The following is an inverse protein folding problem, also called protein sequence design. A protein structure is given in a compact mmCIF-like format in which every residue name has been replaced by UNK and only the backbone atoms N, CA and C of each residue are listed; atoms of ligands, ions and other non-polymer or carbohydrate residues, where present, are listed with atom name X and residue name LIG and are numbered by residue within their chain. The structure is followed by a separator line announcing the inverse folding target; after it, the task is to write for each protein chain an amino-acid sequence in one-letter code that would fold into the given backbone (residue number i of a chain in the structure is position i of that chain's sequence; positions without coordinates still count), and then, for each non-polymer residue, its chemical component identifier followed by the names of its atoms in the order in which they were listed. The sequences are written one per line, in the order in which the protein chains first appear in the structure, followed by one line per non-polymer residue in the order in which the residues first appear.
data_IF_006724606550
#
_entry.id   IF_006724606550
#
_cell.length_a   1.000
_cell.length_b   1.000
_cell.length_c   1.000
_cell.angle_alpha   90.00
_cell.angle_beta   90.00
_cell.angle_gamma   90.00
#
_symmetry.space_group_name_H-M   'P 1'
#
loop_
_entity.id
_entity.type
_entity.pdbx_description
1 polymer ?
#
# COMPACT_ATOMS: atom_id res chain seq x y z
N UNK A 1 10.45 32.62 13.08
CA UNK A 1 10.23 31.77 14.03
C UNK A 1 11.73 30.89 14.95
N UNK A 2 11.78 31.01 16.01
CA UNK A 2 12.48 30.18 16.37
C UNK A 2 11.94 28.61 16.59
N UNK A 3 12.15 27.36 16.23
CA UNK A 3 11.88 26.25 16.77
C UNK A 3 12.90 25.56 17.90
N UNK A 4 12.40 24.93 18.54
CA UNK A 4 12.63 24.63 19.67
C UNK A 4 13.89 23.01 19.14
N UNK A 5 14.83 23.14 19.72
CA UNK A 5 15.71 22.16 19.24
C UNK A 5 15.60 20.89 20.16
N UNK A 6 16.18 19.75 19.32
CA UNK A 6 16.53 18.12 19.45
C UNK A 6 18.12 17.97 18.90
N UNK A 7 18.83 17.27 19.74
CA UNK A 7 20.24 17.13 19.43
C UNK A 7 20.39 15.46 18.79
N UNK A 8 21.03 14.90 18.14
CA UNK A 8 21.32 13.94 17.35
C UNK A 8 22.21 13.67 18.44
N UNK A 9 22.17 12.08 18.58
CA UNK A 9 23.54 11.36 19.11
C UNK A 9 24.57 11.13 17.99
N UNK A 10 25.74 11.17 18.53
CA UNK A 10 27.14 11.54 17.64
C UNK A 10 27.04 10.02 16.78
N UNK A 11 27.00 10.53 15.24
CA UNK A 11 27.47 9.62 13.87
C UNK A 11 25.99 9.31 13.64
N UNK A 12 24.46 10.13 14.00
CA UNK A 12 23.36 10.02 13.73
C UNK A 12 23.00 10.78 12.14
N UNK A 13 23.82 11.99 12.30
CA UNK A 13 23.44 13.17 11.56
C UNK A 13 23.75 12.64 9.76
N UNK A 14 24.92 11.86 9.47
CA UNK A 14 25.06 11.44 7.93
C UNK A 14 23.80 11.12 7.68
N UNK A 15 22.89 10.25 8.10
CA UNK A 15 21.72 9.52 7.52
C UNK A 15 20.59 10.49 7.74
N UNK A 16 20.57 10.90 8.60
CA UNK A 16 19.57 12.06 8.48
C UNK A 16 19.72 13.01 7.26
N UNK A 17 20.57 13.33 7.05
CA UNK A 17 21.46 13.80 5.84
C UNK A 17 21.01 13.80 4.67
N UNK A 18 21.43 12.15 4.57
CA UNK A 18 21.43 11.45 3.70
C UNK A 18 19.58 11.01 2.79
N UNK A 19 18.79 11.54 4.01
CA UNK A 19 17.25 11.26 3.73
C UNK A 19 16.75 10.58 4.60
N UNK A 20 17.50 10.26 5.54
CA UNK A 20 16.54 9.69 6.72
C UNK A 20 15.16 10.63 6.94
N UNK A 21 14.26 9.93 7.15
CA UNK A 21 12.76 10.62 7.18
C UNK A 21 12.49 10.45 8.78
N UNK A 22 12.62 9.20 9.52
CA UNK A 22 12.11 9.18 10.72
C UNK A 22 13.42 9.20 11.69
N UNK A 23 13.36 9.27 12.86
CA UNK A 23 14.29 9.79 13.93
C UNK A 23 13.91 9.00 14.99
N UNK A 24 14.38 7.88 15.48
CA UNK A 24 13.91 7.04 16.49
C UNK A 24 14.46 7.95 17.70
N UNK A 25 13.81 7.38 18.85
CA UNK A 25 14.19 7.94 20.38
C UNK A 25 16.02 8.00 20.38
N UNK A 26 16.18 6.48 20.33
CA UNK A 26 17.88 6.00 20.57
C UNK A 26 18.61 6.35 19.82
N UNK A 27 18.05 7.57 18.67
CA UNK A 27 19.27 8.27 17.87
C UNK A 27 19.15 9.90 18.63
N UNK A 28 18.32 10.17 19.71
CA UNK A 28 18.62 12.01 20.37
C UNK A 28 19.32 11.16 21.13
N UNK A 29 20.49 12.31 21.30
CA UNK A 29 21.07 12.71 23.07
C UNK A 29 20.18 13.63 24.13
N UNK A 30 19.65 14.29 23.46
CA UNK A 30 18.75 15.41 24.46
C UNK A 30 16.90 15.89 23.27
N UNK A 31 16.60 16.84 23.91
CA UNK A 31 16.00 17.58 23.45
C UNK A 31 15.51 18.73 24.27
N UNK A 32 15.26 20.16 23.99
CA UNK A 32 14.45 21.22 24.73
C UNK A 32 13.38 20.90 25.77
N UNK A 33 13.61 21.95 27.35
CA UNK A 33 12.50 21.70 27.75
C UNK A 33 10.95 22.59 27.18
N UNK A 34 11.39 23.11 26.35
CA UNK A 34 10.19 23.60 25.86
C UNK A 34 9.62 22.54 24.59
N UNK A 35 10.20 21.37 24.23
CA UNK A 35 9.74 20.77 22.95
C UNK A 35 8.41 19.91 23.80
N UNK A 36 7.34 20.47 23.18
CA UNK A 36 6.17 19.58 24.03
C UNK A 36 5.68 18.84 22.14
N UNK A 37 4.81 17.95 22.50
CA UNK A 37 4.49 16.71 21.89
C UNK A 37 3.45 16.86 20.57
N UNK A 38 4.15 17.13 19.57
CA UNK A 38 3.03 17.68 18.22
C UNK A 38 4.16 19.09 17.84
N UNK A 39 4.51 19.76 18.48
CA UNK A 39 5.37 20.68 17.78
C UNK A 39 6.32 20.40 17.00
N UNK A 40 6.79 21.46 15.93
CA UNK A 40 7.92 21.51 15.24
C UNK A 40 9.44 21.73 15.82
N UNK A 41 10.22 21.08 15.75
CA UNK A 41 11.43 20.63 16.13
C UNK A 41 12.41 21.42 14.77
N UNK A 42 13.50 22.14 15.74
CA UNK A 42 15.18 21.97 14.20
C UNK A 42 15.81 20.71 15.00
N UNK A 43 16.50 19.86 14.04
CA UNK A 43 17.10 19.10 14.64
C UNK A 43 18.62 18.78 14.17
N UNK A 44 19.58 19.01 15.56
CA UNK A 44 21.04 19.57 15.66
C UNK A 44 21.71 18.21 15.26
N UNK A 45 22.78 18.48 14.63
CA UNK A 45 24.24 17.17 15.07
C UNK A 45 24.79 17.79 16.58
N UNK A 46 25.61 16.55 16.56
CA UNK A 46 26.67 16.94 18.07
C UNK A 46 27.44 18.14 17.49
N UNK A 47 27.81 18.86 16.95
CA UNK A 47 28.22 19.85 17.06
C UNK A 47 27.10 21.34 16.99
N UNK A 48 25.88 21.16 17.16
CA UNK A 48 24.85 21.85 17.25
C UNK A 48 24.44 22.93 16.13
N UNK A 49 25.14 22.43 14.67
CA UNK A 49 24.71 22.16 13.63
C UNK A 49 23.70 22.04 12.73
N UNK A 50 22.48 22.43 12.16
CA UNK A 50 21.24 22.52 11.61
C UNK A 50 21.60 21.22 10.89
N UNK A 51 20.05 20.15 11.11
CA UNK A 51 20.39 18.68 10.13
C UNK A 51 18.91 18.98 9.16
N UNK A 52 17.99 18.86 10.14
CA UNK A 52 16.57 19.05 9.63
C UNK A 52 15.63 19.70 10.45
N UNK A 53 14.43 19.79 9.94
CA UNK A 53 13.33 20.24 10.96
C UNK A 53 11.92 19.16 10.63
N UNK A 54 11.47 18.79 11.41
CA UNK A 54 10.30 18.14 11.91
C UNK A 54 9.50 18.10 13.17
N UNK A 55 8.59 16.97 12.75
CA UNK A 55 7.56 17.22 14.15
C UNK A 55 7.83 16.23 15.15
N UNK A 56 7.90 16.61 16.38
CA UNK A 56 8.29 15.92 17.28
C UNK A 56 6.94 15.71 18.40
N UNK A 57 7.40 14.12 18.51
CA UNK A 57 6.52 13.35 19.70
C UNK A 57 7.34 12.59 20.87
N UNK A 58 7.05 12.95 21.83
CA UNK A 58 7.91 12.22 22.81
C UNK A 58 7.33 10.20 23.03
N UNK A 59 6.02 10.57 22.58
CA UNK A 59 5.58 9.19 22.62
C UNK A 59 5.64 8.40 22.13
N UNK A 60 6.30 8.37 20.97
CA UNK A 60 6.37 7.92 19.94
C UNK A 60 7.75 6.88 19.74
N UNK A 61 8.09 6.06 19.11
CA UNK A 61 9.18 5.52 18.92
C UNK A 61 10.05 6.22 17.92
N UNK A 62 9.46 6.99 16.94
CA UNK A 62 9.56 7.16 15.94
C UNK A 62 9.35 9.07 16.37
N UNK A 63 10.61 9.52 17.28
CA UNK A 63 10.23 10.68 18.04
C UNK A 63 9.83 12.00 16.88
N UNK A 64 10.63 11.78 16.14
CA UNK A 64 10.97 13.10 15.41
C UNK A 64 10.99 12.50 13.60
N UNK A 65 9.78 13.04 12.86
CA UNK A 65 9.38 13.42 11.56
C UNK A 65 9.79 14.06 10.59
N UNK A 66 10.61 13.66 9.99
CA UNK A 66 11.62 15.27 9.31
C UNK A 66 10.58 15.82 8.19
N UNK A 67 10.65 16.86 8.40
CA UNK A 67 9.56 17.56 7.01
C UNK A 67 10.88 18.38 5.69
N UNK A 68 11.95 18.92 6.65
CA UNK A 68 12.31 19.57 5.30
C UNK A 68 13.79 19.86 5.71
N UNK A 69 14.80 19.45 4.98
CA UNK A 69 16.56 19.84 5.03
C UNK A 69 17.03 21.15 4.91
N UNK A 70 15.85 21.63 4.34
CA UNK A 70 16.38 23.23 4.42
C UNK A 70 15.70 24.16 5.70
N UNK A 71 17.36 24.94 6.25
CA UNK A 71 16.91 25.52 8.08
C UNK A 71 16.34 26.84 6.58
N UNK A 72 16.47 27.76 5.96
CA UNK A 72 15.39 28.62 5.20
C UNK A 72 13.77 28.40 5.55
N UNK A 73 13.19 26.80 4.96
CA UNK A 73 12.51 26.14 4.78
C UNK A 73 10.77 26.64 5.68
N UNK A 74 10.23 27.78 6.04
CA UNK A 74 8.98 27.28 7.27
C UNK A 74 8.44 26.41 6.62
N UNK A 75 7.37 25.98 7.58
CA UNK A 75 6.54 25.10 7.85
C UNK A 75 5.03 26.32 7.99
N UNK A 76 4.93 26.38 6.54
CA UNK A 76 3.40 27.05 7.39
C UNK A 76 2.51 26.62 6.32
N UNK A 77 1.07 27.23 5.58
CA UNK A 77 0.01 26.25 4.76
C UNK A 77 0.68 26.31 3.71
N UNK A 78 1.73 27.44 2.87
CA UNK A 78 2.42 27.00 1.62
C UNK A 78 2.95 25.74 1.14
N UNK A 79 3.28 25.45 2.40
CA UNK A 79 4.56 24.66 2.34
C UNK A 79 3.86 23.55 2.25
N UNK A 80 2.84 22.91 3.18
CA UNK A 80 1.65 21.88 3.08
C UNK A 80 1.23 22.23 1.31
N UNK A 81 0.56 22.81 1.08
CA UNK A 81 0.11 23.23 -0.16
C UNK A 81 1.26 22.93 -1.36
N UNK A 82 2.44 23.60 -1.45
CA UNK A 82 3.23 23.16 -2.64
C UNK A 82 3.92 21.39 -2.52
N UNK A 83 3.73 21.02 -1.13
CA UNK A 83 4.02 19.46 -1.48
C UNK A 83 2.94 18.63 -2.13
N UNK A 84 1.53 18.76 -1.86
CA UNK A 84 0.52 18.66 -1.93
C UNK A 84 0.05 18.30 -3.46
N UNK A 85 0.53 20.03 -4.39
CA UNK A 85 0.49 19.88 -5.75
C UNK A 85 1.87 19.87 -6.47
N UNK A 86 2.71 19.53 -6.03
CA UNK A 86 4.17 18.86 -6.12
C UNK A 86 3.84 17.19 -6.41
N UNK A 87 3.34 16.38 -5.24
CA UNK A 87 2.88 14.84 -5.67
C UNK A 87 1.51 15.12 -6.78
N UNK A 88 0.61 16.02 -6.87
CA UNK A 88 -0.59 15.75 -7.34
C UNK A 88 0.02 15.78 -9.14
N UNK A 89 0.92 16.82 -9.46
CA UNK A 89 1.71 16.82 -10.93
C UNK A 89 2.45 15.73 -11.02
N UNK A 90 2.74 15.12 -9.97
CA UNK A 90 3.83 14.12 -10.65
C UNK A 90 3.20 13.03 -11.01
N UNK A 91 1.57 12.33 -10.22
CA UNK A 91 0.76 11.35 -10.79
C UNK A 91 0.01 11.84 -12.20
N UNK A 92 -0.65 13.26 -11.86
CA UNK A 92 -0.70 13.49 -13.36
C UNK A 92 -0.05 12.93 -14.33
N UNK A 93 1.56 13.48 -14.43
CA UNK A 93 2.78 12.88 -15.31
C UNK A 93 2.81 11.60 -16.11
N UNK A 94 2.37 10.66 -14.36
CA UNK A 94 2.21 9.42 -14.73
C UNK A 94 1.00 9.01 -15.29
N UNK A 95 0.24 9.99 -15.88
CA UNK A 95 -1.50 9.42 -16.21
C UNK A 95 -2.41 8.92 -15.28
N UNK A 96 -2.20 9.47 -13.92
CA UNK A 96 -2.94 8.91 -13.06
C UNK A 96 -4.21 9.79 -12.65
N UNK A 97 -5.37 9.97 -13.34
CA UNK A 97 -6.21 10.89 -13.55
C UNK A 97 -7.84 10.47 -12.60
N UNK A 98 -8.23 9.33 -12.75
CA UNK A 98 -9.51 8.97 -12.00
C UNK A 98 -9.12 8.69 -10.96
N UNK A 99 -8.61 7.18 -10.56
CA UNK A 99 -8.07 6.75 -8.80
C UNK A 99 -6.26 6.81 -8.32
N UNK A 100 -6.12 7.19 -7.84
CA UNK A 100 -4.55 7.06 -7.33
C UNK A 100 -4.18 7.31 -5.81
N UNK A 101 -3.35 6.98 -4.98
CA UNK A 101 -2.96 7.71 -4.66
C UNK A 101 -1.46 8.96 -4.56
N UNK A 102 -2.66 10.03 -4.39
CA UNK A 102 -2.26 11.31 -4.49
C UNK A 102 -1.08 11.95 -3.88
N UNK A 103 -0.65 11.41 -2.49
CA UNK A 103 -0.14 11.57 -1.23
C UNK A 103 1.02 10.38 -0.48
N UNK A 104 1.68 10.12 -0.65
CA UNK A 104 2.55 8.72 -0.11
C UNK A 104 3.34 9.47 0.76
N UNK A 105 2.87 9.83 2.08
CA UNK A 105 3.72 10.06 3.29
C UNK A 105 5.06 10.88 3.19
N UNK A 106 6.07 9.89 3.51
CA UNK A 106 7.85 10.37 3.76
C UNK A 106 7.81 10.76 2.29
N UNK A 107 7.63 9.86 1.50
CA UNK A 107 8.04 9.76 -0.10
C UNK A 107 7.52 11.32 -0.73
N UNK A 108 6.65 12.06 -0.55
CA UNK A 108 6.28 12.96 -1.07
C UNK A 108 6.66 13.93 -0.54
N UNK A 109 7.23 13.70 1.20
CA UNK A 109 7.64 14.79 2.28
C UNK A 109 6.80 15.36 2.85
N UNK A 110 5.77 14.77 3.14
CA UNK A 110 4.79 14.79 4.16
C UNK A 110 4.37 13.42 4.96
N UNK A 111 5.57 13.30 6.08
CA UNK A 111 5.35 12.11 6.59
C UNK A 111 4.24 12.11 7.58
N UNK A 112 3.53 10.52 7.76
CA UNK A 112 2.36 10.52 8.09
C UNK A 112 1.07 10.80 7.85
N UNK A 113 1.14 11.61 6.43
CA UNK A 113 0.20 11.92 5.48
C UNK A 113 -0.45 10.70 4.17
N UNK A 114 -1.75 10.68 4.22
CA UNK A 114 -1.69 9.80 3.27
C UNK A 114 -2.93 10.59 2.50
N UNK A 115 -3.35 10.40 0.99
CA UNK A 115 -4.41 10.78 0.25
C UNK A 115 -4.37 10.39 -0.43
N UNK A 116 -5.67 9.29 -0.91
CA UNK A 116 -6.64 8.85 -2.27
C UNK A 116 -7.42 9.53 -2.86
N UNK A 117 -7.50 9.42 -4.04
CA UNK A 117 -8.56 9.55 -4.72
C UNK A 117 -8.79 8.79 -5.72
N UNK A 118 -10.42 8.74 -5.42
CA UNK A 118 -11.04 7.97 -6.03
C UNK A 118 -12.32 8.74 -6.91
N UNK A 119 -12.24 8.96 -8.18
CA UNK A 119 -13.16 9.91 -8.82
C UNK A 119 -13.05 11.37 -8.62
N UNK A 120 -14.28 11.80 -8.22
CA UNK A 120 -14.45 13.22 -7.45
C UNK A 120 -14.58 12.77 -5.92
N UNK A 121 -14.07 12.17 -5.19
CA UNK A 121 -13.67 12.06 -3.93
C UNK A 121 -12.34 11.31 -3.28
N UNK A 122 -12.23 11.93 -1.88
CA UNK A 122 -11.01 11.94 -1.49
C UNK A 122 -10.92 11.43 -0.38
N UNK A 123 -10.24 10.61 -0.09
CA UNK A 123 -10.08 9.90 1.40
C UNK A 123 -8.41 9.72 1.84
N UNK A 124 -8.33 10.31 3.11
CA UNK A 124 -7.01 10.62 3.79
C UNK A 124 -6.76 10.22 5.07
N UNK A 125 -5.77 10.33 5.34
CA UNK A 125 -5.29 9.26 6.75
C UNK A 125 -3.96 10.31 7.34
N UNK A 126 -4.28 10.46 8.93
CA UNK A 126 -3.18 10.96 9.35
C UNK A 126 -2.66 10.22 10.65
N UNK A 127 -1.38 9.87 10.26
CA UNK A 127 -0.60 8.89 11.53
C UNK A 127 0.12 9.59 12.44
N UNK A 128 0.53 11.20 12.10
CA UNK A 128 1.48 11.78 12.89
C UNK A 128 1.03 12.35 13.77
N UNK A 129 1.11 12.38 15.36
CA UNK A 129 0.87 13.46 15.87
C UNK A 129 0.71 15.17 15.68
N UNK A 130 1.59 15.10 14.91
CA UNK A 130 2.55 17.17 14.50
C UNK A 130 1.32 17.58 13.38
N UNK A 131 1.31 16.23 12.28
CA UNK A 131 0.06 16.58 11.66
C UNK A 131 -2.00 17.09 11.89
N UNK A 132 -2.00 16.29 12.86
CA UNK A 132 -3.23 16.63 13.56
C UNK A 132 -3.69 18.41 13.67
N UNK A 133 -2.54 19.14 14.04
CA UNK A 133 -2.29 20.60 14.13
C UNK A 133 -2.84 20.92 12.93
N UNK A 134 -3.00 20.69 11.80
CA UNK A 134 -2.42 21.09 10.32
C UNK A 134 -3.80 20.35 9.83
N UNK A 135 -4.49 19.36 10.65
CA UNK A 135 -5.65 18.58 9.37
C UNK A 135 -6.87 19.99 8.68
N UNK A 136 -7.05 20.81 9.17
CA UNK A 136 -8.06 21.76 9.18
C UNK A 136 -7.24 22.63 7.53
N UNK A 137 -6.14 23.18 7.55
CA UNK A 137 -4.84 23.71 6.28
C UNK A 137 -5.16 22.40 5.04
N UNK A 138 -4.66 20.84 5.87
CA UNK A 138 -4.66 20.13 4.21
C UNK A 138 -6.21 19.68 4.40
N UNK A 139 -6.90 19.85 4.74
CA UNK A 139 -8.54 19.93 4.31
C UNK A 139 -8.70 20.86 3.59
N UNK A 140 -8.73 21.91 4.07
CA UNK A 140 -8.58 23.51 3.24
C UNK A 140 -7.88 22.61 1.48
N UNK A 141 -6.90 22.73 1.80
CA UNK A 141 -5.94 22.63 0.41
C UNK A 141 -6.69 21.88 -0.57
N UNK A 142 -6.97 20.44 -0.10
CA UNK A 142 -7.84 19.49 -0.17
C UNK A 142 -9.13 19.94 -1.79
N UNK A 143 -9.44 20.40 -0.85
CA UNK A 143 -11.01 20.86 -1.46
C UNK A 143 -10.62 22.38 -2.39
N UNK A 144 -10.00 22.43 -2.14
CA UNK A 144 -9.33 24.05 -3.30
C UNK A 144 -8.64 23.17 -4.50
N UNK A 145 -8.29 22.39 -4.11
CA UNK A 145 -7.07 22.30 -5.36
C UNK A 145 -7.61 21.29 -6.27
N UNK A 146 -8.93 20.11 -5.74
CA UNK A 146 -9.40 18.63 -6.45
C UNK A 146 -10.85 19.34 -6.65
N UNK A 147 -11.51 20.22 -5.70
CA UNK A 147 -12.99 20.92 -5.82
C UNK A 147 -13.50 19.43 -6.03
N UNK A 148 -13.42 18.69 -4.43
CA UNK A 148 -14.44 17.59 -4.35
C UNK A 148 -16.03 17.71 -4.09
N UNK A 149 -16.45 16.12 -4.37
CA UNK A 149 -17.74 16.30 -4.19
C UNK A 149 -18.06 16.01 -2.56
N UNK A 150 -17.05 14.99 -2.18
CA UNK A 150 -16.58 14.63 -0.78
C UNK A 150 -15.28 14.41 -0.01
N UNK A 151 -14.68 14.50 0.76
CA UNK A 151 -13.54 14.18 1.78
C UNK A 151 -14.00 12.98 2.77
N UNK A 152 -13.36 12.14 2.88
CA UNK A 152 -13.49 11.31 4.11
C UNK A 152 -12.38 10.94 4.82
N UNK A 153 -12.32 11.29 6.23
CA UNK A 153 -10.96 11.02 7.30
C UNK A 153 -11.37 9.65 7.35
N UNK A 154 -10.10 8.77 6.93
CA UNK A 154 -9.87 7.20 7.75
C UNK A 154 -9.14 6.97 8.29
N UNK A 155 -8.86 7.85 9.74
CA UNK A 155 -7.76 7.91 10.54
C UNK A 155 -8.35 6.47 11.73
N UNK A 156 -9.03 5.33 10.95
CA UNK A 156 -9.30 3.97 12.07
C UNK A 156 -8.53 3.18 11.51
N UNK A 157 -7.28 3.62 11.95
CA UNK A 157 -5.89 2.82 12.33
C UNK A 157 -5.06 2.35 13.82
N UNK A 158 -5.22 1.36 14.16
CA UNK A 158 -4.20 1.63 15.32
C UNK A 158 -2.92 2.14 15.40
N UNK A 159 -2.39 2.51 14.59
CA UNK A 159 -1.14 3.24 15.11
C UNK A 159 -1.12 4.72 15.16
N UNK A 160 -2.17 4.91 15.23
CA UNK A 160 -2.69 6.32 15.64
C UNK A 160 -2.42 6.57 16.88
N UNK A 161 -2.89 4.96 17.61
CA UNK A 161 -3.14 5.05 19.69
C UNK A 161 -1.77 5.52 19.82
N UNK A 162 -0.48 4.88 18.85
CA UNK A 162 1.04 4.68 19.65
C UNK A 162 1.27 6.17 19.32
N UNK A 163 0.69 6.87 18.56
CA UNK A 163 1.07 8.52 18.27
C UNK A 163 0.22 9.59 19.78
N UNK A 164 -0.59 8.92 20.24
CA UNK A 164 -1.12 9.14 21.10
C UNK A 164 -2.62 10.08 20.71
N UNK A 165 -2.69 9.50 19.51
CA UNK A 165 -4.35 9.82 18.49
C UNK A 165 -5.62 8.82 18.37
N UNK A 166 -6.68 9.20 18.79
CA UNK A 166 -7.87 9.00 18.44
C UNK A 166 -8.24 8.08 17.16
N UNK A 167 -9.02 6.98 17.08
CA UNK A 167 -8.81 6.59 15.79
C UNK A 167 -10.30 7.52 15.38
N UNK A 168 -10.21 7.98 14.12
CA UNK A 168 -11.69 8.74 13.60
C UNK A 168 -11.86 7.93 12.08
N UNK A 169 -13.40 7.90 11.63
CA UNK A 169 -14.07 7.71 10.91
C UNK A 169 -15.11 8.58 10.34
N UNK A 170 -14.93 9.55 9.33
CA UNK A 170 -15.76 10.02 9.25
C UNK A 170 -15.74 11.35 7.89
N UNK A 171 -17.22 11.93 7.47
CA UNK A 171 -16.95 12.34 6.35
C UNK A 171 -16.65 13.88 6.92
N UNK A 172 -15.48 14.47 6.21
CA UNK A 172 -15.74 16.36 6.65
C UNK A 172 -15.95 16.66 6.19
N UNK A 173 -15.96 16.76 4.92
CA UNK A 173 -16.48 17.61 3.56
C UNK A 173 -17.42 17.24 2.77
N UNK A 174 -18.17 17.92 2.12
CA UNK A 174 -19.60 17.30 1.16
C UNK A 174 -19.90 16.28 1.66
N UNK A 175 -20.49 15.27 0.98
CA UNK A 175 -21.03 13.86 0.72
C UNK A 175 -19.97 12.80 0.57
N UNK A 176 -20.27 11.59 0.62
CA UNK A 176 -19.45 10.28 0.47
C UNK A 176 -20.60 9.33 0.23
N UNK A 177 -20.80 8.64 -1.27
CA UNK A 177 -21.72 7.69 -0.77
C UNK A 177 -20.85 6.56 -0.23
N UNK A 178 -21.93 5.62 0.40
CA UNK A 178 -21.41 4.24 1.00
C UNK A 178 -20.82 3.44 -0.50
N UNK A 179 -20.92 3.62 -1.68
CA UNK A 179 -20.03 3.09 -2.65
C UNK A 179 -19.99 4.05 -3.95
N UNK A 180 -18.84 3.68 -4.49
CA UNK A 180 -18.73 4.26 -5.75
C UNK A 180 -18.14 3.93 -6.79
N UNK A 181 -18.15 4.23 -8.03
CA UNK A 181 -17.35 3.67 -9.39
C UNK A 181 -16.16 4.33 -9.33
N UNK A 182 -15.20 3.57 -9.49
CA UNK A 182 -13.56 4.24 -10.26
C UNK A 182 -13.41 3.59 -11.21
N UNK A 183 -12.36 3.89 -12.16
CA UNK A 183 -11.81 2.98 -13.41
C UNK A 183 -10.48 2.99 -13.22
N UNK A 184 -10.40 2.05 -13.62
CA UNK A 184 -8.67 1.05 -13.38
C UNK A 184 -8.85 0.43 -14.67
N UNK A 185 -7.84 1.06 -15.52
CA UNK A 185 -6.77 0.39 -16.77
C UNK A 185 -8.61 0.20 -17.67
N UNK A 186 -9.16 -0.96 -18.23
CA UNK A 186 -10.25 -1.23 -18.99
C UNK A 186 -11.36 -1.47 -17.97
N UNK A 187 -11.34 -1.57 -16.46
CA UNK A 187 -12.08 -2.36 -15.67
C UNK A 187 -12.98 -0.65 -14.87
N UNK A 188 -14.20 -1.46 -14.66
CA UNK A 188 -15.23 -0.05 -13.92
C UNK A 188 -15.34 -1.10 -12.65
N UNK A 189 -15.29 -0.59 -11.28
CA UNK A 189 -14.60 -1.24 -10.25
C UNK A 189 -15.88 -0.28 -9.07
N UNK A 190 -16.64 -0.81 -8.51
CA UNK A 190 -17.09 -0.23 -7.07
C UNK A 190 -16.53 -0.33 -5.79
N UNK A 191 -16.36 0.80 -4.95
CA UNK A 191 -15.71 1.07 -4.01
C UNK A 191 -16.13 1.74 -3.16
N UNK A 192 -15.51 1.04 -1.84
CA UNK A 192 -16.55 1.96 -0.97
C UNK A 192 -15.17 2.79 0.32
N UNK A 193 -15.12 3.93 0.29
CA UNK A 193 -14.49 4.48 1.24
C UNK A 193 -14.68 4.45 2.25
N UNK A 194 -15.94 4.61 2.76
CA UNK A 194 -16.16 4.36 4.06
C UNK A 194 -16.08 2.98 4.65
N UNK A 195 -16.10 1.66 4.00
CA UNK A 195 -16.49 0.64 4.16
C UNK A 195 -15.28 -0.48 4.07
N UNK A 196 -14.84 -0.14 3.06
CA UNK A 196 -13.41 -0.40 2.14
C UNK A 196 -12.51 -0.78 2.70
N UNK A 197 -11.19 -2.07 2.56
CA UNK A 197 -10.62 -2.14 3.31
C UNK A 197 -9.16 -0.87 3.03
N UNK A 198 -8.40 -0.30 3.99
CA UNK A 198 -7.42 0.86 4.08
C UNK A 198 -8.09 1.96 3.67
N UNK A 199 -7.85 2.63 2.92
CA UNK A 199 -9.05 4.16 2.41
C UNK A 199 -9.78 4.11 1.67
N UNK A 200 -10.41 2.53 1.07
CA UNK A 200 -11.36 2.17 0.09
C UNK A 200 -11.22 0.52 -0.85
N UNK A 201 -10.06 1.09 -2.07
CA UNK A 201 -9.29 0.30 -2.76
C UNK A 201 -8.06 0.29 -2.57
N UNK A 202 -7.46 -1.18 -3.02
CA UNK A 202 -5.42 -1.47 -3.25
C UNK A 202 -5.37 -0.94 -4.30
N UNK A 203 -5.31 0.49 -4.14
CA UNK A 203 -4.39 1.36 -5.09
C UNK A 203 -3.11 0.97 -5.60
N UNK A 204 -2.55 0.41 -5.16
CA UNK A 204 -0.86 0.19 -4.72
C UNK A 204 -0.86 -1.57 -5.78
N UNK A 205 -1.74 -1.69 -6.07
CA UNK A 205 -1.86 -3.17 -7.38
C UNK A 205 -2.44 -3.04 -8.43
N UNK A 206 -2.96 -1.66 -8.41
CA UNK A 206 -3.49 -1.15 -10.05
C UNK A 206 -2.66 -1.65 -10.59
N UNK A 207 -1.43 -1.45 -11.20
CA UNK A 207 -0.74 -1.35 -12.47
C UNK A 207 -0.44 -3.07 -12.43
N UNK A 208 -0.15 -3.45 -11.57
CA UNK A 208 -0.13 -5.21 -11.33
C UNK A 208 -1.18 -5.64 -11.89
N UNK A 209 -2.81 -4.89 -12.09
CA UNK A 209 -3.36 -5.64 -12.42
C UNK A 209 -3.46 -5.91 -13.87
N UNK A 210 -3.07 -4.76 -14.97
CA UNK A 210 -2.60 -4.32 -16.17
C UNK A 210 -2.02 -5.05 -17.03
N UNK A 211 -0.96 -5.26 -15.56
CA UNK A 211 0.39 -6.12 -16.03
C UNK A 211 0.05 -7.98 -16.56
N UNK A 212 -1.08 -8.34 -15.98
CA UNK A 212 -1.86 -9.68 -16.46
C UNK A 212 -1.91 -9.73 -17.68
N UNK A 213 -2.23 -8.81 -18.38
CA UNK A 213 -2.96 -9.16 -19.89
C UNK A 213 -2.23 -9.81 -20.96
N UNK A 214 -1.11 -10.22 -20.44
CA UNK A 214 -0.67 -10.92 -21.38
C UNK A 214 -1.23 -12.58 -21.24
N UNK A 215 -1.13 -12.73 -20.08
CA UNK A 215 -1.08 -14.23 -19.32
C UNK A 215 -2.90 -14.71 -19.43
N UNK A 216 -3.26 -13.77 -19.84
CA UNK A 216 -5.02 -14.30 -19.44
C UNK A 216 -5.95 -14.96 -20.42
N UNK A 217 -5.12 -14.81 -22.03
CA UNK A 217 -6.17 -14.93 -22.79
C UNK A 217 -6.38 -16.32 -23.12
N UNK A 218 -7.71 -16.80 -23.26
CA UNK A 218 -8.02 -18.56 -23.27
C UNK A 218 -8.07 -19.19 -21.90
N UNK A 219 -7.30 -18.75 -21.29
CA UNK A 219 -6.79 -19.54 -19.84
C UNK A 219 -7.77 -19.45 -18.93
N UNK A 220 -8.17 -20.70 -18.04
CA UNK A 220 -8.73 -20.72 -16.61
C UNK A 220 -7.57 -19.93 -15.79
N UNK A 221 -8.37 -19.16 -15.06
CA UNK A 221 -7.72 -19.07 -13.80
C UNK A 221 -8.19 -18.56 -12.52
N UNK A 222 -7.18 -18.70 -11.66
CA UNK A 222 -7.83 -19.33 -10.50
C UNK A 222 -7.31 -17.80 -9.84
N UNK A 223 -7.92 -16.80 -9.00
CA UNK A 223 -7.59 -15.45 -8.40
C UNK A 223 -7.61 -16.23 -6.62
N UNK A 224 -6.52 -16.53 -6.06
CA UNK A 224 -6.82 -16.63 -4.16
C UNK A 224 -6.44 -15.46 -3.55
N UNK A 225 -7.35 -15.10 -2.63
CA UNK A 225 -7.50 -14.24 -2.21
C UNK A 225 -7.69 -12.67 -2.70
N UNK A 226 -8.74 -13.01 -3.39
CA UNK A 226 -9.44 -11.82 -4.56
C UNK A 226 -9.69 -11.01 -4.30
N UNK A 227 -10.25 -10.42 -2.41
CA UNK A 227 -10.72 -9.48 -2.38
C UNK A 227 -12.35 -8.93 -2.87
N UNK A 228 -12.48 -7.78 -3.71
CA UNK A 228 -13.54 -7.35 -4.75
C UNK A 228 -13.02 -7.76 -5.59
N UNK A 229 -12.47 -8.38 -5.98
CA UNK A 229 -12.29 -9.03 -7.38
C UNK A 229 -11.04 -8.16 -8.57
N UNK A 230 -10.44 -7.57 -7.90
CA UNK A 230 -9.63 -6.54 -9.22
C UNK A 230 -8.79 -7.51 -10.17
N UNK A 231 -8.03 -8.27 -9.32
CA UNK A 231 -7.47 -9.41 -10.29
C UNK A 231 -8.54 -10.08 -11.24
N UNK A 232 -9.66 -10.24 -10.44
CA UNK A 232 -10.42 -11.46 -11.15
C UNK A 232 -10.86 -10.76 -12.49
N UNK A 233 -11.81 -9.42 -12.25
CA UNK A 233 -12.31 -8.95 -13.41
C UNK A 233 -11.34 -8.58 -14.67
N UNK A 234 -9.85 -7.83 -13.91
CA UNK A 234 -8.98 -7.76 -15.43
C UNK A 234 -8.88 -9.10 -16.15
N UNK A 235 -8.60 -10.40 -15.30
CA UNK A 235 -8.29 -11.19 -15.66
C UNK A 235 -9.51 -11.93 -17.17
N UNK A 236 -10.63 -11.42 -16.43
CA UNK A 236 -11.90 -11.59 -16.79
C UNK A 236 -11.92 -10.96 -18.24
N UNK A 237 -11.51 -9.83 -18.61
CA UNK A 237 -11.88 -8.95 -19.38
C UNK A 237 -10.65 -8.77 -20.49
N UNK A 238 -9.35 -9.19 -19.94
CA UNK A 238 -8.48 -9.74 -20.93
C UNK A 238 -8.45 -11.12 -21.76
N UNK A 239 -9.68 -11.37 -21.51
CA UNK A 239 -10.05 -12.88 -22.24
C UNK A 239 -9.54 -14.14 -21.90
N UNK A 240 -9.65 -14.13 -20.38
CA UNK A 240 -9.83 -15.36 -19.23
C UNK A 240 -11.01 -16.49 -19.92
N UNK A 241 -10.64 -17.59 -20.05
CA UNK A 241 -12.24 -18.66 -20.88
C UNK A 241 -13.15 -18.70 -19.41
N UNK A 242 -12.59 -18.62 -18.15
CA UNK A 242 -13.44 -18.66 -17.19
C UNK A 242 -12.17 -18.25 -15.50
N UNK A 243 -12.55 -17.52 -14.77
CA UNK A 243 -12.49 -17.25 -13.40
C UNK A 243 -12.88 -17.70 -12.18
N UNK A 244 -12.43 -18.40 -11.26
CA UNK A 244 -12.63 -18.76 -10.21
C UNK A 244 -12.01 -17.55 -8.85
N UNK A 245 -12.75 -17.21 -8.79
CA UNK A 245 -11.95 -15.76 -7.10
C UNK A 245 -12.32 -16.47 -5.94
N UNK A 246 -11.73 -16.85 -5.17
CA UNK A 246 -11.80 -17.41 -3.78
C UNK A 246 -11.42 -16.08 -2.72
N UNK A 247 -12.22 -16.06 -1.73
CA UNK A 247 -12.15 -15.01 -0.36
C UNK A 247 -12.60 -15.78 0.82
N UNK A 248 -12.04 -15.46 1.70
CA UNK A 248 -12.80 -15.82 3.05
C UNK A 248 -14.36 -14.91 2.80
N UNK A 249 -14.22 -13.88 2.61
CA UNK A 249 -15.30 -13.16 2.80
C UNK A 249 -16.52 -12.75 1.71
N UNK A 250 -17.68 -13.37 2.22
CA UNK A 250 -18.79 -13.55 1.26
C UNK A 250 -19.16 -11.95 1.14
N UNK A 251 -18.80 -11.10 1.89
CA UNK A 251 -19.17 -9.89 1.65
C UNK A 251 -18.41 -9.43 0.30
N UNK A 252 -16.84 -9.63 -0.06
CA UNK A 252 -16.50 -9.25 -0.72
C UNK A 252 -16.46 -9.96 -2.05
N UNK A 253 -16.85 -11.28 -1.67
CA UNK A 253 -17.29 -11.65 -2.68
C UNK A 253 -18.34 -11.34 -3.57
N UNK A 254 -19.23 -10.72 -3.00
CA UNK A 254 -20.80 -10.29 -3.28
C UNK A 254 -20.00 -9.00 -4.10
N UNK A 255 -19.05 -7.96 -3.74
CA UNK A 255 -18.37 -7.07 -4.64
C UNK A 255 -17.84 -7.42 -5.86
N UNK A 256 -17.42 -8.76 -5.70
CA UNK A 256 -16.60 -9.28 -6.96
C UNK A 256 -18.10 -9.77 -8.11
N UNK A 257 -18.76 -10.00 -7.51
CA UNK A 257 -20.36 -10.58 -8.92
C UNK A 257 -20.72 -9.19 -9.31
N UNK A 258 -20.95 -8.22 -8.58
CA UNK A 258 -21.01 -6.79 -8.86
C UNK A 258 -20.31 -5.80 -9.88
N UNK A 259 -19.17 -6.23 -9.36
CA UNK A 259 -18.03 -5.86 -10.27
C UNK A 259 -17.92 -6.79 -11.64
N UNK A 260 -18.26 -7.73 -11.76
CA UNK A 260 -18.12 -8.61 -12.64
C UNK A 260 -19.50 -8.26 -13.98
N UNK A 261 -20.91 -8.00 -13.13
CA UNK A 261 -21.92 -7.65 -14.13
C UNK A 261 -21.74 -6.07 -14.67
N UNK A 262 -20.76 -5.36 -13.29
CA UNK A 262 -20.44 -3.86 -13.94
C UNK A 262 -19.87 -3.81 -15.56
N UNK A 263 -18.65 -4.78 -16.17
CA UNK A 263 -18.39 -4.67 -16.45
C UNK A 263 -18.51 -6.06 -17.36
N UNK A 264 -19.66 -6.66 -17.90
CA UNK A 264 -20.38 -8.06 -18.55
C UNK A 264 -19.79 -8.53 -18.59
N UNK A 265 -19.12 -9.17 -17.34
CA UNK A 265 -18.14 -10.32 -17.51
C UNK A 265 -18.55 -11.65 -16.71
N UNK A 266 -19.90 -11.14 -15.92
CA UNK A 266 -20.53 -12.35 -14.75
C UNK A 266 -20.29 -13.85 -15.09
N UNK A 267 -20.77 -13.77 -16.41
CA UNK A 267 -20.52 -15.16 -17.09
C UNK A 267 -19.70 -16.27 -16.94
N UNK A 268 -18.42 -15.28 -16.77
CA UNK A 268 -16.83 -16.00 -16.65
C UNK A 268 -16.39 -15.68 -15.46
N UNK A 269 -16.90 -15.33 -13.98
CA UNK A 269 -16.29 -15.46 -13.06
C UNK A 269 -17.14 -16.23 -12.02
N UNK A 270 -16.63 -17.45 -11.44
CA UNK A 270 -17.72 -18.15 -10.41
C UNK A 270 -16.87 -17.77 -8.50
N UNK A 271 -17.50 -17.27 -7.73
CA UNK A 271 -16.97 -16.77 -6.37
C UNK A 271 -17.12 -18.19 -5.75
N UNK A 272 -16.19 -18.58 -4.80
CA UNK A 272 -15.84 -19.89 -3.79
C UNK A 272 -15.27 -19.42 -2.45
N UNK A 273 -16.61 -18.98 -1.39
CA UNK A 273 -15.92 -18.54 -0.32
C UNK A 273 -15.57 -19.72 0.69
N UNK A 274 -14.02 -19.28 0.95
CA UNK A 274 -13.49 -20.45 1.47
C UNK A 274 -11.99 -20.30 1.92
N UNK A 275 -11.52 -20.70 3.11
CA UNK A 275 -10.04 -20.32 3.42
C UNK A 275 -8.73 -21.28 2.07
N UNK A 276 -8.54 -19.84 1.86
CA UNK A 276 -7.45 -20.05 0.48
C UNK A 276 -6.81 -21.18 0.97
N UNK A 277 -5.97 -21.66 2.37
CA UNK A 277 -5.12 -22.49 2.44
C UNK A 277 -5.54 -23.81 2.49
N UNK A 278 -7.17 -24.42 3.17
CA UNK A 278 -7.48 -25.64 2.74
C UNK A 278 -7.97 -25.79 1.54
N UNK A 279 -8.10 -24.79 0.81
CA UNK A 279 -8.74 -25.15 -0.53
C UNK A 279 -7.66 -25.52 -1.33
N UNK A 280 -6.48 -24.63 -1.37
CA UNK A 280 -5.47 -24.71 -2.34
C UNK A 280 -4.71 -26.09 -1.88
N UNK A 281 -4.79 -26.85 -0.62
CA UNK A 281 -4.74 -27.80 -0.36
C UNK A 281 -5.24 -28.99 -0.91
N UNK A 282 -6.57 -29.14 -0.76
CA UNK A 282 -7.62 -29.94 -1.47
C UNK A 282 -7.59 -29.93 -2.84
N UNK A 283 -7.60 -28.81 -3.92
CA UNK A 283 -7.06 -28.86 -4.97
C UNK A 283 -5.81 -29.03 -5.29
N UNK A 284 -4.96 -28.78 -5.01
CA UNK A 284 -3.61 -29.60 -5.34
C UNK A 284 -3.55 -30.83 -4.84
N UNK A 285 -4.38 -31.59 -4.20
CA UNK A 285 -4.54 -32.83 -3.95
C UNK A 285 -4.86 -33.73 -4.88
N UNK A 286 -6.10 -32.69 -5.30
CA UNK A 286 -7.29 -33.11 -6.56
C UNK A 286 -6.86 -33.08 -7.67
N UNK A 287 -5.05 -32.73 -8.27
CA UNK A 287 -4.39 -32.01 -9.34
C UNK A 287 -5.63 -31.09 -10.00
N UNK A 288 -6.52 -30.64 -9.47
CA UNK A 288 -7.26 -29.41 -10.03
C UNK A 288 -6.16 -28.75 -11.04
N UNK A 289 -6.04 -28.17 -12.36
CA UNK A 289 -5.23 -27.38 -13.47
C UNK A 289 -5.60 -25.83 -13.82
N UNK A 290 -5.04 -24.92 -13.64
CA UNK A 290 -4.92 -23.84 -14.28
C UNK A 290 -4.44 -22.94 -15.25
N UNK A 291 -4.37 -22.32 -16.01
CA UNK A 291 -3.57 -21.67 -16.78
C UNK A 291 -2.72 -20.12 -16.36
N UNK A 292 -3.39 -20.05 -15.06
CA UNK A 292 -2.72 -18.77 -14.39
C UNK A 292 -3.19 -18.57 -13.12
N UNK A 293 -2.96 -18.76 -12.35
CA UNK A 293 -3.26 -18.77 -10.75
C UNK A 293 -2.68 -17.11 -10.41
N UNK A 294 -3.12 -16.52 -9.72
CA UNK A 294 -3.04 -15.68 -8.93
C UNK A 294 -2.99 -15.65 -7.45
N UNK A 295 -1.93 -15.15 -6.44
CA UNK A 295 -1.60 -15.54 -5.08
C UNK A 295 -1.36 -14.24 -4.66
N UNK A 296 -2.18 -13.51 -4.09
CA UNK A 296 -1.72 -11.79 -3.32
C UNK A 296 -2.55 -12.01 -2.11
N UNK A 297 -1.95 -12.75 -0.96
CA UNK A 297 -2.58 -13.02 0.17
C UNK A 297 -2.40 -11.81 0.99
N UNK A 298 -3.09 -11.61 2.19
CA UNK A 298 -2.61 -10.04 3.08
C UNK A 298 -1.31 -11.04 3.43
N UNK A 299 -0.73 -9.36 4.09
CA UNK A 299 1.00 -9.77 5.27
C UNK A 299 0.85 -10.35 5.98
N UNK A 300 1.23 -11.47 5.81
CA UNK A 300 1.93 -12.38 6.75
C UNK A 300 2.73 -12.02 7.90
N UNK A 301 3.72 -11.46 7.63
CA UNK A 301 4.51 -10.86 8.51
C UNK A 301 4.62 -8.86 8.79
N UNK A 302 3.40 -9.42 9.71
CA UNK A 302 3.37 -8.09 10.67
C UNK A 302 4.48 -7.96 11.52
N UNK A 303 5.41 -8.44 12.21
CA UNK A 303 6.69 -7.85 12.58
C UNK A 303 8.07 -8.74 12.48
N UNK A 304 9.03 -8.24 12.42
CA UNK A 304 10.31 -9.34 12.79
C UNK A 304 10.09 -10.22 13.30
N UNK A 305 9.52 -10.56 14.08
CA UNK A 305 9.48 -11.77 15.05
C UNK A 305 8.46 -12.88 14.44
N UNK A 306 7.18 -12.23 13.62
CA UNK A 306 6.64 -13.48 12.71
C UNK A 306 7.18 -13.86 11.16
N UNK A 307 8.38 -13.45 10.80
CA UNK A 307 8.79 -13.64 9.45
C UNK A 307 8.84 -14.89 9.19
N UNK A 308 9.39 -15.85 10.12
CA UNK A 308 9.34 -17.26 10.03
C UNK A 308 8.45 -17.56 9.87
N UNK A 309 7.55 -17.80 10.58
CA UNK A 309 6.09 -18.15 10.51
C UNK A 309 5.26 -17.79 8.95
N UNK A 310 5.69 -16.51 8.52
CA UNK A 310 5.26 -16.25 7.38
C UNK A 310 5.85 -16.66 6.10
N UNK A 311 7.25 -16.91 6.41
CA UNK A 311 8.01 -17.51 5.23
C UNK A 311 7.21 -18.96 4.99
N UNK A 312 7.05 -19.90 6.14
CA UNK A 312 6.51 -21.32 6.12
C UNK A 312 4.77 -20.73 5.72
N UNK A 313 4.09 -20.48 5.89
CA UNK A 313 2.62 -19.59 5.38
C UNK A 313 3.11 -19.27 3.70
N UNK A 314 3.81 -18.26 3.34
CA UNK A 314 3.95 -17.88 1.45
C UNK A 314 4.72 -19.51 1.24
N UNK A 315 5.42 -20.22 1.86
CA UNK A 315 6.21 -21.22 0.60
C UNK A 315 4.96 -22.16 0.50
N UNK A 316 4.18 -22.79 2.05
CA UNK A 316 3.19 -23.50 1.62
C UNK A 316 2.22 -23.26 0.73
N UNK A 317 1.74 -21.69 0.53
CA UNK A 317 0.57 -21.17 -0.23
C UNK A 317 0.84 -21.52 -1.56
N UNK A 318 2.37 -20.68 -1.90
CA UNK A 318 2.98 -21.37 -3.38
C UNK A 318 3.38 -22.50 -4.16
N UNK A 319 3.78 -23.28 -2.97
CA UNK A 319 4.10 -24.48 -3.14
C UNK A 319 2.57 -25.00 -3.86
N UNK A 320 1.63 -25.04 -3.59
CA UNK A 320 0.08 -25.54 -4.13
C UNK A 320 -0.26 -24.81 -4.98
N UNK A 321 -0.17 -23.28 -5.44
CA UNK A 321 -0.08 -22.76 -6.53
C UNK A 321 0.60 -23.37 -7.73
N UNK A 322 1.88 -23.35 -7.25
CA UNK A 322 2.49 -23.99 -8.57
C UNK A 322 2.35 -25.59 -8.99
N UNK A 323 1.80 -26.32 -7.99
CA UNK A 323 1.17 -27.72 -8.05
C UNK A 323 -0.48 -27.10 -9.15
N UNK A 324 -0.98 -25.96 -8.55
CA UNK A 324 -2.24 -26.31 -9.85
C UNK A 324 -2.00 -25.06 -10.91
N UNK A 325 -0.84 -24.83 -11.40
CA UNK A 325 -0.32 -24.19 -12.72
C UNK A 325 -0.08 -25.41 -13.67
N UNK A 326 -0.85 -25.12 -15.11
CA UNK A 326 -0.83 -26.10 -16.08
C UNK A 326 1.01 -25.93 -16.51
N UNK A 327 1.60 -27.57 -16.91
CA UNK A 327 2.81 -26.65 -17.71
C UNK A 327 2.54 -26.09 -18.50
N UNK A 328 3.55 -24.71 -18.61
CA UNK A 328 3.45 -24.16 -19.20
C UNK A 328 2.73 -22.83 -19.11
N UNK A 329 1.77 -23.09 -18.48
CA UNK A 329 0.72 -21.88 -18.00
C UNK A 329 1.31 -20.87 -16.41
N UNK A 330 0.71 -19.88 -15.86
CA UNK A 330 1.70 -18.87 -15.25
C UNK A 330 1.40 -19.03 -13.79
N UNK A 331 2.13 -18.30 -12.53
CA UNK A 331 1.65 -17.84 -11.29
C UNK A 331 2.01 -16.34 -11.36
N UNK A 332 1.37 -15.88 -10.84
CA UNK A 332 1.55 -14.32 -10.18
C UNK A 332 1.26 -14.53 -9.09
N UNK A 333 2.84 -14.38 -8.07
CA UNK A 333 3.33 -14.12 -6.76
C UNK A 333 3.19 -13.20 -6.15
N UNK A 334 2.43 -12.47 -5.08
CA UNK A 334 2.66 -10.98 -4.15
C UNK A 334 3.12 -11.16 -3.32
N UNK A 335 3.37 -10.19 -2.43
CA UNK A 335 3.80 -10.17 -0.95
C UNK A 335 3.93 -8.52 -0.68
N UNK A 336 3.07 -7.99 0.66
CA UNK A 336 2.83 -6.92 1.09
C UNK A 336 3.66 -6.97 2.44
N UNK A 337 4.10 -7.77 2.73
CA UNK A 337 4.62 -7.58 3.79
C UNK A 337 6.24 -7.18 3.68
N UNK A 338 6.27 -6.19 4.55
CA UNK A 338 7.35 -5.32 5.08
C UNK A 338 8.87 -6.06 5.29
N UNK A 339 8.47 -6.86 6.09
CA UNK A 339 9.48 -7.82 6.79
C UNK A 339 10.47 -8.96 5.51
N UNK A 340 8.94 -9.13 4.75
CA UNK A 340 9.89 -10.03 3.67
C UNK A 340 10.48 -9.43 2.33
N UNK A 341 11.47 -8.95 2.62
CA UNK A 341 12.39 -8.47 1.59
C UNK A 341 12.31 -9.15 0.21
N UNK A 342 12.40 -8.52 -0.80
CA UNK A 342 12.24 -9.28 -2.59
C UNK A 342 12.82 -10.48 -2.20
N UNK A 343 14.42 -10.77 -2.07
CA UNK A 343 15.65 -11.46 -1.92
C UNK A 343 14.78 -12.60 -1.21
N UNK A 344 14.58 -12.22 -0.27
CA UNK A 344 13.74 -13.59 0.51
C UNK A 344 12.47 -14.08 0.48
N UNK A 345 11.63 -13.11 -0.44
CA UNK A 345 10.52 -13.87 -1.02
C UNK A 345 11.12 -14.57 -2.29
N UNK A 346 12.09 -14.13 -3.30
CA UNK A 346 12.17 -15.12 -4.26
C UNK A 346 12.79 -16.31 -4.14
N UNK A 347 13.90 -16.29 -2.97
CA UNK A 347 14.54 -17.23 -2.04
C UNK A 347 13.34 -18.04 -2.05
N UNK A 348 12.20 -17.97 -0.80
CA UNK A 348 11.25 -18.47 -1.07
C UNK A 348 10.28 -19.17 -2.01
N UNK A 349 10.38 -18.93 -2.91
CA UNK A 349 9.47 -18.98 -4.66
C UNK A 349 10.56 -20.40 -4.83
N UNK A 350 11.92 -20.27 -5.22
CA UNK A 350 12.53 -21.08 -5.62
C UNK A 350 12.39 -22.39 -4.57
N UNK A 351 12.40 -22.34 -3.29
CA UNK A 351 12.08 -23.60 -2.58
C UNK A 351 10.77 -23.94 -2.33
N UNK A 352 9.93 -23.62 -2.94
CA UNK A 352 8.38 -23.79 -3.24
C UNK A 352 8.60 -24.50 -4.51
N UNK A 353 9.19 -23.84 -5.69
CA UNK A 353 9.40 -24.76 -6.90
C UNK A 353 9.97 -26.16 -6.46
N UNK A 354 11.06 -25.84 -6.46
CA UNK A 354 11.26 -27.62 -5.65
C UNK A 354 10.69 -28.16 -4.69
N UNK A 355 9.73 -28.14 -3.80
CA UNK A 355 9.46 -28.52 -3.03
C UNK A 355 7.65 -29.19 -4.09
N UNK A 356 7.76 -28.55 -4.84
CA UNK A 356 6.93 -28.89 -5.88
C UNK A 356 7.12 -30.04 -6.89
N UNK A 357 8.48 -29.77 -7.35
CA UNK A 357 9.19 -30.91 -8.64
C UNK A 357 8.48 -30.30 -9.57
N UNK A 358 8.37 -28.45 -9.63
CA UNK A 358 8.44 -28.03 -10.63
C UNK A 358 9.50 -27.08 -11.20
N UNK A 359 9.95 -26.56 -12.59
CA UNK A 359 10.43 -25.59 -13.01
C UNK A 359 9.81 -24.10 -13.11
N UNK A 360 10.37 -23.22 -12.88
CA UNK A 360 9.84 -21.84 -12.41
C UNK A 360 10.60 -20.79 -13.45
N UNK A 361 10.58 -20.40 -14.55
CA UNK A 361 10.74 -19.30 -15.06
C UNK A 361 10.21 -17.91 -14.39
N UNK A 362 11.03 -16.89 -14.54
CA UNK A 362 10.75 -15.52 -13.69
C UNK A 362 11.01 -14.75 -15.14
N UNK A 363 9.90 -14.31 -15.29
CA UNK A 363 9.01 -13.75 -16.56
C UNK A 363 9.35 -12.10 -16.72
N UNK A 364 8.72 -11.76 -14.80
CA UNK A 364 8.42 -10.07 -14.76
C UNK A 364 8.36 -10.20 -13.26
N UNK A 365 9.01 -8.75 -12.81
CA UNK A 365 9.19 -7.92 -11.50
C UNK A 365 7.81 -7.15 -10.96
N UNK A 366 7.50 -7.14 -10.25
CA UNK A 366 6.06 -6.22 -10.08
C UNK A 366 6.19 -5.92 -8.82
N UNK A 367 5.83 -4.16 -8.37
CA UNK A 367 6.47 -3.75 -7.10
C UNK A 367 4.94 -2.94 -7.46
N UNK A 368 4.78 -2.25 -6.49
CA UNK A 368 3.84 -1.09 -5.47
C UNK A 368 3.50 0.11 -6.76
N UNK A 369 2.25 -0.02 -7.54
CA UNK A 369 2.03 1.08 -8.75
C UNK A 369 2.85 2.14 -8.49
N UNK A 370 2.76 2.98 -9.49
CA UNK A 370 3.92 4.37 -9.61
C UNK A 370 3.43 5.36 -8.51
N UNK A 371 1.80 4.82 -8.68
CA UNK A 371 1.54 6.56 -7.65
C UNK A 371 1.63 6.26 -5.93
N UNK A 372 2.02 5.01 -6.09
CA UNK A 372 2.83 4.70 -4.28
C UNK A 372 4.86 4.81 -4.83
N UNK A 373 5.42 6.02 -4.85
CA UNK A 373 6.58 5.84 -4.92
C UNK A 373 7.52 5.67 -3.41
N UNK A 374 8.37 4.67 -4.15
CA UNK A 374 9.38 4.29 -3.22
C UNK A 374 10.87 5.45 -2.90
N UNK A 375 11.16 5.22 -1.59
CA UNK A 375 12.09 6.58 -1.61
C UNK A 375 13.51 5.74 -1.16
N UNK A 376 14.00 6.15 -2.18
CA UNK A 376 15.89 5.08 -1.96
C UNK A 376 16.78 5.72 -1.03
N UNK A 377 16.04 6.60 0.13
CA UNK A 377 16.83 6.46 1.49
C UNK A 377 15.82 5.96 2.01
N UNK A 378 14.62 5.19 1.82
CA UNK A 378 14.35 4.21 2.93
C UNK A 378 13.93 3.09 2.73
N UNK A 379 14.28 2.11 3.04
CA UNK A 379 14.19 0.74 3.09
C UNK A 379 12.74 0.27 3.10
N UNK A 380 11.53 1.53 3.63
CA UNK A 380 10.30 0.70 4.26
C UNK A 380 9.66 1.29 3.49
N UNK A 381 9.66 1.83 2.32
CA UNK A 381 9.30 2.55 1.39
C UNK A 381 8.89 1.49 -0.11
N UNK A 382 9.40 0.79 -0.08
CA UNK A 382 9.50 -0.57 -1.27
C UNK A 382 8.95 -1.36 -0.29
N UNK A 383 7.20 -1.83 -0.34
CA UNK A 383 6.88 -2.94 0.64
C UNK A 383 6.10 -3.96 -0.04
N UNK A 384 5.27 -3.52 -1.54
CA UNK A 384 5.03 -4.53 -2.48
C UNK A 384 5.80 -4.98 -3.25
N UNK A 385 6.11 -6.38 -3.10
CA UNK A 385 6.95 -7.25 -3.88
C UNK A 385 6.02 -8.22 -4.93
N UNK A 386 6.30 -8.62 -6.14
CA UNK A 386 5.61 -9.76 -6.81
C UNK A 386 6.31 -10.15 -7.42
N UNK A 387 6.10 -11.13 -8.58
CA UNK A 387 6.83 -12.30 -9.86
C UNK A 387 5.73 -12.87 -10.55
N UNK A 388 5.75 -12.19 -11.70
CA UNK A 388 4.86 -13.17 -12.52
C UNK A 388 6.38 -14.53 -12.96
N UNK A 389 5.59 -15.69 -13.00
CA UNK A 389 6.49 -16.82 -13.25
C UNK A 389 6.06 -17.74 -14.46
N UNK A 390 6.38 -18.26 -15.09
CA UNK A 390 5.83 -19.30 -16.19
C UNK A 390 6.19 -20.92 -14.84
N UNK A 391 5.57 -21.71 -15.13
CA UNK A 391 5.63 -23.07 -14.46
C UNK A 391 5.56 -24.35 -15.49
N UNK A 392 6.97 -25.19 -15.54
CA UNK A 392 6.81 -26.40 -16.14
C UNK A 392 6.84 -27.43 -15.24
#
# INVERSE_FOLDING_TARGET
MTYPNVCLRRGEAPDVRAGQTLIFENELDWADDTCTDGCIVDVLDEQLRFTARGFFNSRSKITVRVLTRDQQELITPDFFRARIESAWQNREKLGFENSCRVVFGETDGLPGLTVDKFADYLSFQITCLGLEAWKQVIIDILVDLFQPKGVYERDDLPVREKEGLPQIKTCVYGSVPDELEIREHDARMLVSIPNGQKTGHFLDQQENRGRIRPYCENKSVLDLCCCTGGFSVHAALYGASHVTSVDVSEQALSLVRRNAALNGVEDKITTVCENVFDLAKAWSDEQKQFGLVICDPPAFAKSRKALDNAYRGYKELNLRCMKMVESGGFLVSCSCSQFMTPELFLAMLREAAHDAGRDAHLLELLMQSRDHPAALSSDHSLYLKGYILQIF
#
